data_IF_015739645619
#
_entry.id   IF_015739645619
#
_cell.length_a   1.000
_cell.length_b   1.000
_cell.length_c   1.000
_cell.angle_alpha   90.00
_cell.angle_beta   90.00
_cell.angle_gamma   90.00
#
_symmetry.space_group_name_H-M   'P 1'
#
loop_
_entity.id
_entity.type
_entity.pdbx_description
1 polymer ?
#
# COMPACT_ATOMS: atom_id res chain seq x y z
N UNK A 1 -6.99 6.29 -26.94
CA UNK A 1 -8.26 5.36 -26.71
C UNK A 1 -8.50 4.16 -25.85
N UNK A 2 -7.70 3.34 -25.32
CA UNK A 2 -7.51 2.22 -24.70
C UNK A 2 -7.61 2.91 -23.36
N UNK A 3 -6.78 4.13 -22.84
CA UNK A 3 -6.76 4.51 -21.63
C UNK A 3 -8.48 4.94 -21.01
N UNK A 4 -8.67 6.14 -22.12
CA UNK A 4 -10.19 6.39 -21.97
C UNK A 4 -11.66 5.19 -21.92
N UNK A 5 -10.99 3.99 -22.75
CA UNK A 5 -12.18 3.49 -22.29
C UNK A 5 -11.99 2.38 -21.08
N UNK A 6 -10.39 1.94 -20.74
CA UNK A 6 -10.70 1.86 -19.22
C UNK A 6 -11.03 2.78 -18.14
N UNK A 7 -10.71 4.01 -18.27
CA UNK A 7 -11.38 5.17 -17.08
C UNK A 7 -13.01 5.17 -17.58
N UNK A 8 -13.59 4.58 -18.29
CA UNK A 8 -14.57 4.82 -18.52
C UNK A 8 -15.16 3.90 -18.08
N UNK A 9 -15.09 2.67 -17.90
CA UNK A 9 -15.45 1.46 -17.15
C UNK A 9 -14.93 1.83 -15.80
N UNK A 10 -13.46 2.05 -15.67
CA UNK A 10 -13.81 2.01 -14.01
C UNK A 10 -14.19 3.23 -13.43
N UNK A 11 -15.26 4.56 -13.71
CA UNK A 11 -15.96 5.27 -13.79
C UNK A 11 -17.09 4.99 -13.62
N UNK A 12 -17.66 4.04 -14.51
CA UNK A 12 -18.76 3.71 -14.76
C UNK A 12 -19.46 2.29 -13.87
N UNK A 13 -17.94 1.64 -13.53
CA UNK A 13 -18.10 0.62 -12.39
C UNK A 13 -17.79 1.00 -11.38
N UNK A 14 -18.74 2.17 -10.51
CA UNK A 14 -18.07 2.73 -9.59
C UNK A 14 -19.79 3.28 -8.63
N UNK A 15 -19.48 3.19 -7.35
CA UNK A 15 -20.36 3.76 -6.64
C UNK A 15 -20.11 4.92 -6.00
N UNK A 16 -19.31 5.24 -6.01
CA UNK A 16 -19.05 6.19 -5.30
C UNK A 16 -19.38 7.79 -5.82
N UNK A 17 -19.27 9.00 -5.48
CA UNK A 17 -19.89 10.26 -5.41
C UNK A 17 -19.42 10.97 -5.34
N UNK A 18 -18.75 11.78 -6.40
CA UNK A 18 -17.85 13.48 -5.87
C UNK A 18 -19.06 14.65 -5.56
N UNK A 19 -18.98 15.31 -4.88
CA UNK A 19 -19.56 16.70 -4.64
C UNK A 19 -18.91 17.29 -4.14
N UNK A 20 -19.46 18.71 -5.05
CA UNK A 20 -18.76 19.84 -5.02
C UNK A 20 -19.34 20.74 -3.46
N UNK A 21 -18.74 20.60 -2.45
CA UNK A 21 -18.84 21.77 -1.00
C UNK A 21 -18.31 22.70 -1.12
N UNK A 22 -18.72 23.90 -1.08
CA UNK A 22 -18.06 25.13 -0.48
C UNK A 22 -16.49 25.31 -1.19
N UNK A 23 -16.30 24.77 -2.79
CA UNK A 23 -15.63 25.17 -3.61
C UNK A 23 -14.72 23.62 -2.93
N UNK A 24 -14.83 22.58 -2.08
CA UNK A 24 -14.12 21.41 -1.90
C UNK A 24 -14.49 20.31 -2.66
N UNK A 25 -14.05 19.54 -3.07
CA UNK A 25 -14.55 18.31 -3.63
C UNK A 25 -14.75 17.32 -2.31
N UNK A 26 -15.45 16.88 -2.24
CA UNK A 26 -15.93 15.28 -0.87
C UNK A 26 -16.42 14.45 -1.99
N UNK A 27 -15.84 13.11 -1.31
CA UNK A 27 -15.60 11.76 -1.94
C UNK A 27 -16.83 11.23 -1.07
N UNK A 28 -17.62 10.59 -1.50
CA UNK A 28 -18.80 9.85 -0.82
C UNK A 28 -18.57 8.74 -1.52
N UNK A 29 -18.36 7.44 -0.44
CA UNK A 29 -18.08 6.06 -0.77
C UNK A 29 -16.57 6.01 -0.59
N UNK A 30 -16.08 4.53 -1.43
CA UNK A 30 -14.73 4.17 -1.05
C UNK A 30 -13.60 5.19 -2.05
N UNK A 31 -12.62 5.28 -1.14
CA UNK A 31 -11.41 6.27 -1.86
C UNK A 31 -11.15 5.42 -3.25
N UNK A 32 -10.71 4.50 -3.22
CA UNK A 32 -10.50 3.59 -4.51
C UNK A 32 -11.48 3.82 -5.45
N UNK A 33 -12.56 4.04 -5.34
CA UNK A 33 -13.13 3.99 -6.40
C UNK A 33 -13.56 6.10 -6.63
N UNK A 34 -13.30 6.63 -5.92
CA UNK A 34 -13.29 7.95 -5.95
C UNK A 34 -12.10 8.78 -6.88
N UNK A 35 -11.07 7.76 -6.60
CA UNK A 35 -9.62 7.80 -7.43
C UNK A 35 -9.97 7.44 -9.04
N UNK A 36 -10.78 6.73 -9.19
CA UNK A 36 -11.08 6.16 -10.65
C UNK A 36 -11.71 7.45 -11.16
N UNK A 37 -12.84 7.75 -10.35
CA UNK A 37 -13.81 9.19 -11.12
C UNK A 37 -12.70 10.21 -10.90
N UNK A 38 -11.90 10.48 -10.17
CA UNK A 38 -10.71 11.94 -10.29
C UNK A 38 -10.03 11.13 -11.42
N UNK A 39 -9.40 10.50 -11.67
CA UNK A 39 -8.78 9.53 -12.78
C UNK A 39 -8.91 10.08 -14.34
N UNK A 40 -10.52 9.53 -15.28
CA UNK A 40 -11.38 9.73 -15.41
C UNK A 40 -11.49 11.65 -15.74
N UNK A 41 -11.76 12.29 -14.72
CA UNK A 41 -12.09 13.66 -14.76
C UNK A 41 -11.07 14.27 -15.63
N UNK A 42 -9.17 14.09 -15.22
CA UNK A 42 -8.06 14.42 -15.43
C UNK A 42 -7.99 14.00 -16.93
N UNK A 43 -8.79 13.04 -17.53
CA UNK A 43 -8.31 12.77 -18.78
C UNK A 43 -9.23 13.27 -19.65
N UNK A 44 -10.08 14.41 -19.26
CA UNK A 44 -11.31 14.92 -19.90
C UNK A 44 -12.80 14.11 -19.89
N UNK A 45 -12.61 12.92 -19.40
CA UNK A 45 -13.99 12.47 -19.74
C UNK A 45 -15.07 13.01 -18.60
N UNK A 46 -16.20 14.16 -18.87
CA UNK A 46 -17.03 14.31 -18.32
C UNK A 46 -18.18 13.72 -17.37
N UNK A 47 -18.77 14.22 -16.40
CA UNK A 47 -19.91 13.20 -15.68
C UNK A 47 -21.09 12.77 -16.78
N UNK A 48 -21.19 14.50 -17.04
CA UNK A 48 -22.79 14.30 -17.70
C UNK A 48 -22.70 14.06 -18.83
N UNK A 49 -21.64 13.62 -19.79
CA UNK A 49 -20.73 13.17 -20.81
C UNK A 49 -21.39 11.41 -21.22
N UNK A 50 -20.71 10.77 -20.01
CA UNK A 50 -20.85 9.48 -19.58
C UNK A 50 -21.69 8.92 -19.24
N UNK A 51 -22.84 9.43 -18.12
CA UNK A 51 -24.06 9.38 -17.49
C UNK A 51 -25.37 9.69 -18.47
N UNK A 52 -25.09 10.50 -19.63
CA UNK A 52 -26.04 10.37 -21.03
C UNK A 52 -26.08 9.71 -22.01
N UNK A 53 -25.02 9.21 -21.72
CA UNK A 53 -24.24 8.21 -22.69
C UNK A 53 -24.57 6.56 -22.37
N UNK A 54 -23.98 6.47 -21.00
CA UNK A 54 -24.11 4.98 -20.59
C UNK A 54 -25.28 5.26 -19.25
N UNK A 55 -26.39 4.37 -19.37
CA UNK A 55 -27.54 4.64 -18.69
C UNK A 55 -27.54 3.02 -17.69
N UNK A 56 -27.30 3.73 -16.20
CA UNK A 56 -26.89 1.95 -15.61
C UNK A 56 -28.33 1.88 -15.42
N UNK A 57 -28.35 0.10 -16.09
CA UNK A 57 -29.65 -0.79 -15.80
C UNK A 57 -29.46 -2.00 -14.67
N UNK A 58 -28.41 -2.65 -14.26
CA UNK A 58 -28.43 -3.41 -13.33
C UNK A 58 -26.94 -3.12 -12.55
N UNK A 59 -26.75 -4.11 -11.72
CA UNK A 59 -25.10 -4.16 -10.86
C UNK A 59 -25.15 -5.35 -10.36
N UNK A 60 -24.55 -5.75 -10.09
CA UNK A 60 -23.58 -7.17 -9.49
C UNK A 60 -22.59 -6.11 -8.44
N UNK A 61 -23.11 -6.27 -7.34
CA UNK A 61 -22.49 -5.34 -6.46
C UNK A 61 -21.04 -6.05 -6.00
N UNK A 62 -19.89 -5.55 -5.17
CA UNK A 62 -18.60 -6.13 -4.73
C UNK A 62 -18.81 -6.90 -3.50
N UNK A 63 -18.11 -7.88 -3.44
CA UNK A 63 -18.15 -9.03 -2.31
C UNK A 63 -16.89 -9.48 -2.34
N UNK A 64 -16.27 -9.31 -0.81
CA UNK A 64 -15.00 -9.91 -0.40
C UNK A 64 -15.06 -11.42 -1.36
N UNK A 65 -15.92 -12.40 -1.63
CA UNK A 65 -15.59 -13.47 -1.73
C UNK A 65 -15.10 -13.43 -3.01
N UNK A 66 -15.89 -12.65 -3.94
CA UNK A 66 -15.58 -12.37 -5.40
C UNK A 66 -14.45 -11.63 -5.75
N UNK A 67 -13.96 -10.43 -4.87
CA UNK A 67 -13.09 -9.44 -5.08
C UNK A 67 -13.19 -8.73 -6.15
N UNK A 68 -14.39 -8.81 -6.87
CA UNK A 68 -14.45 -7.90 -8.21
C UNK A 68 -16.34 -7.34 -7.96
N UNK A 69 -16.66 -6.03 -8.76
CA UNK A 69 -18.00 -5.53 -8.76
C UNK A 69 -18.09 -5.44 -10.13
N UNK A 70 -19.48 -5.46 -10.81
CA UNK A 70 -19.61 -5.09 -12.44
C UNK A 70 -21.59 -4.11 -12.35
N UNK A 71 -21.03 -3.45 -13.32
CA UNK A 71 -22.21 -2.51 -13.95
C UNK A 71 -22.79 -2.85 -15.23
N UNK A 72 -24.34 -2.53 -14.87
CA UNK A 72 -24.49 -3.17 -16.78
C UNK A 72 -25.26 -1.79 -17.39
N UNK A 73 -25.33 -1.45 -18.32
CA UNK A 73 -25.73 0.09 -18.89
C UNK A 73 -26.33 -0.70 -20.41
N UNK A 74 -27.13 0.66 -20.81
CA UNK A 74 -27.55 0.74 -21.92
C UNK A 74 -26.26 1.65 -22.63
N UNK A 75 -25.98 1.71 -23.67
CA UNK A 75 -25.60 2.62 -24.67
C UNK A 75 -26.66 3.20 -25.86
N UNK A 76 -26.87 5.11 -25.38
CA UNK A 76 -27.38 5.75 -25.85
C UNK A 76 -27.14 5.75 -27.57
N UNK A 77 -25.67 5.60 -28.02
CA UNK A 77 -25.06 5.45 -28.65
C UNK A 77 -25.38 4.66 -29.67
N UNK A 78 -25.36 3.04 -29.41
CA UNK A 78 -25.86 1.60 -29.88
C UNK A 78 -26.79 1.30 -29.49
N UNK A 79 -27.93 1.39 -29.74
CA UNK A 79 -28.87 1.01 -29.22
C UNK A 79 -29.22 -0.25 -29.79
N UNK A 80 -29.17 -1.46 -28.58
CA UNK A 80 -29.55 -2.69 -28.77
C UNK A 80 -28.42 -3.52 -28.02
N UNK A 81 -27.43 -2.81 -27.20
CA UNK A 81 -26.31 -3.54 -27.09
C UNK A 81 -26.24 -2.95 -25.13
N UNK A 82 -26.08 -3.66 -24.51
CA UNK A 82 -26.05 -3.89 -23.28
C UNK A 82 -23.99 -3.72 -22.54
N UNK A 83 -23.96 -3.04 -22.01
CA UNK A 83 -22.56 -2.94 -22.02
C UNK A 83 -22.46 -3.59 -20.12
N UNK A 84 -21.20 -4.73 -20.29
CA UNK A 84 -21.19 -4.99 -18.63
C UNK A 84 -19.85 -4.63 -18.40
N UNK A 85 -19.39 -3.52 -17.69
CA UNK A 85 -18.32 -3.08 -17.18
C UNK A 85 -18.06 -3.22 -15.49
N UNK A 86 -16.39 -3.99 -15.54
CA UNK A 86 -16.71 -5.09 -14.17
C UNK A 86 -14.80 -4.03 -14.30
N UNK A 87 -14.64 -3.96 -12.72
CA UNK A 87 -13.45 -3.97 -12.27
C UNK A 87 -13.52 -4.71 -10.63
N UNK A 88 -11.99 -5.51 -10.30
CA UNK A 88 -12.12 -6.24 -9.74
C UNK A 88 -10.51 -6.83 -9.50
N UNK A 89 -9.50 -7.62 -8.58
CA UNK A 89 -8.70 -7.94 -8.04
C UNK A 89 -8.19 -8.46 -9.53
N UNK A 90 -7.23 -8.20 -10.17
CA UNK A 90 -6.56 -8.47 -11.42
C UNK A 90 -6.18 -10.31 -11.83
N UNK A 91 -6.18 -10.71 -10.71
CA UNK A 91 -6.12 -12.18 -10.75
C UNK A 91 -7.55 -12.66 -11.08
N UNK A 92 -8.64 -12.56 -10.16
CA UNK A 92 -9.67 -13.05 -10.04
C UNK A 92 -10.58 -12.58 -11.42
N UNK A 93 -10.16 -11.12 -11.87
CA UNK A 93 -10.68 -10.47 -13.16
C UNK A 93 -9.87 -10.85 -14.68
N UNK A 94 -8.70 -11.78 -14.45
CA UNK A 94 -8.17 -12.37 -15.74
C UNK A 94 -8.44 -14.04 -16.20
N UNK A 95 -9.04 -13.96 -14.60
CA UNK A 95 -9.55 -15.72 -14.55
C UNK A 95 -11.39 -15.90 -15.55
N UNK A 96 -11.71 -14.45 -15.93
CA UNK A 96 -12.75 -14.15 -16.38
C UNK A 96 -12.95 -13.61 -17.82
N UNK A 97 -11.38 -13.27 -18.12
CA UNK A 97 -11.34 -12.99 -19.46
C UNK A 97 -10.99 -13.64 -20.96
N UNK A 98 -11.33 -13.93 -21.62
CA UNK A 98 -11.05 -14.33 -22.79
C UNK A 98 -10.38 -13.79 -23.91
N UNK A 99 -10.59 -12.17 -23.81
CA UNK A 99 -9.85 -11.26 -25.03
C UNK A 99 -9.26 -10.15 -23.98
N UNK A 100 -8.44 -9.41 -24.73
CA UNK A 100 -7.87 -8.60 -24.17
C UNK A 100 -8.06 -7.22 -25.22
N UNK A 101 -8.07 -5.85 -24.83
CA UNK A 101 -8.38 -4.88 -25.50
C UNK A 101 -6.22 -4.49 -25.92
N UNK A 102 -6.30 -4.64 -27.65
CA UNK A 102 -4.82 -4.04 -27.87
C UNK A 102 -5.30 -2.64 -29.24
N UNK A 103 -4.64 -1.44 -28.87
CA UNK A 103 -4.91 -0.48 -29.08
C UNK A 103 -6.99 -0.16 -29.60
N UNK A 104 -7.44 -0.80 -30.92
CA UNK A 104 -8.85 -0.68 -30.87
C UNK A 104 -9.57 -1.79 -31.07
N UNK A 105 -8.88 -3.01 -31.04
CA UNK A 105 -9.17 -4.54 -31.22
C UNK A 105 -9.00 -5.36 -30.51
N UNK A 106 -9.81 -6.13 -29.90
CA UNK A 106 -10.23 -7.24 -29.11
C UNK A 106 -9.19 -8.37 -29.43
N UNK A 107 -8.14 -8.98 -28.76
CA UNK A 107 -7.92 -10.04 -29.51
C UNK A 107 -7.65 -11.31 -28.50
N UNK A 108 -7.59 -12.91 -29.00
CA UNK A 108 -7.59 -13.38 -28.17
C UNK A 108 -6.56 -13.06 -26.90
N UNK A 109 -7.11 -13.86 -25.43
CA UNK A 109 -6.02 -13.41 -24.53
C UNK A 109 -5.51 -15.10 -24.22
N UNK A 110 -3.88 -15.11 -24.68
CA UNK A 110 -3.37 -16.37 -24.24
C UNK A 110 -2.55 -16.65 -22.88
N UNK A 111 -2.73 -17.51 -22.67
CA UNK A 111 -1.82 -17.85 -21.10
C UNK A 111 -0.27 -17.28 -21.19
N UNK A 112 0.46 -16.90 -22.23
CA UNK A 112 1.69 -16.01 -21.97
C UNK A 112 1.43 -15.17 -21.96
N UNK A 113 0.62 -14.20 -22.42
CA UNK A 113 0.03 -12.97 -22.13
C UNK A 113 -0.67 -12.74 -20.61
N UNK A 114 -1.76 -13.46 -20.34
CA UNK A 114 -2.38 -13.53 -19.16
C UNK A 114 -0.82 -14.02 -17.89
N UNK A 115 0.13 -14.23 -18.46
CA UNK A 115 1.28 -14.33 -17.14
C UNK A 115 2.16 -13.17 -17.38
N UNK A 116 2.03 -12.42 -18.29
CA UNK A 116 2.87 -11.42 -18.88
C UNK A 116 1.97 -9.65 -18.11
N UNK A 117 0.69 -9.71 -17.92
CA UNK A 117 -0.05 -9.36 -17.34
C UNK A 117 -0.27 -9.54 -15.89
N UNK A 118 0.23 -10.45 -15.23
CA UNK A 118 -0.04 -11.18 -13.51
C UNK A 118 1.43 -10.50 -13.45
N UNK A 119 2.33 -10.50 -14.20
CA UNK A 119 4.15 -10.40 -13.92
C UNK A 119 4.22 -8.61 -13.77
N UNK A 120 3.39 -7.87 -14.35
CA UNK A 120 3.21 -6.24 -14.21
C UNK A 120 2.28 -6.43 -13.50
N UNK A 121 1.62 -6.45 -12.70
CA UNK A 121 0.70 -6.78 -11.71
C UNK A 121 1.75 -6.92 -10.21
N UNK A 122 2.27 -7.75 -10.64
CA UNK A 122 3.41 -7.81 -9.41
C UNK A 122 4.50 -6.49 -9.02
N UNK A 123 4.90 -6.48 -10.47
CA UNK A 123 5.52 -4.99 -10.72
C UNK A 123 5.46 -3.95 -9.60
N UNK A 124 3.96 -4.23 -10.41
CA UNK A 124 3.08 -2.32 -9.73
C UNK A 124 2.75 -2.46 -8.52
N UNK A 125 2.38 -3.84 -7.53
CA UNK A 125 2.31 -4.40 -6.31
C UNK A 125 4.00 -3.84 -5.30
N UNK A 126 5.37 -4.50 -5.82
CA UNK A 126 6.40 -3.99 -5.58
C UNK A 126 6.45 -2.87 -5.21
N UNK A 127 5.72 -1.78 -6.22
CA UNK A 127 5.82 -0.10 -6.02
C UNK A 127 4.85 0.38 -4.95
N UNK A 128 4.27 -0.39 -4.19
CA UNK A 128 3.38 0.00 -3.32
C UNK A 128 2.08 0.82 -3.93
N UNK A 129 1.78 0.43 -5.07
CA UNK A 129 0.35 0.68 -5.85
C UNK A 129 -0.57 -1.01 -5.73
N UNK A 130 -1.69 -0.11 -4.84
CA UNK A 130 -3.25 -1.07 -4.96
C UNK A 130 -3.38 -1.00 -6.60
N UNK A 131 -3.98 -2.15 -7.30
CA UNK A 131 -3.75 -2.33 -8.48
C UNK A 131 -5.45 -2.96 -8.72
N UNK A 132 -5.77 -2.44 -9.73
CA UNK A 132 -7.69 -2.88 -9.96
C UNK A 132 -7.17 -3.15 -11.47
N UNK A 133 -8.03 -4.70 -11.95
CA UNK A 133 -8.23 -5.43 -13.14
C UNK A 133 -9.34 -4.24 -14.12
N UNK A 134 -9.24 -3.62 -15.21
CA UNK A 134 -10.72 -3.44 -15.48
C UNK A 134 -10.88 -4.21 -16.99
N UNK A 135 -12.50 -5.05 -17.00
CA UNK A 135 -13.10 -5.08 -17.97
C UNK A 135 -13.98 -4.53 -18.29
N UNK A 136 -14.74 -5.37 -19.44
CA UNK A 136 -15.68 -5.10 -20.28
C UNK A 136 -16.40 -6.12 -21.10
N UNK A 137 -17.73 -6.10 -21.44
CA UNK A 137 -18.42 -7.15 -22.19
C UNK A 137 -19.30 -6.60 -23.06
N UNK A 138 -19.29 -6.42 -24.54
CA UNK A 138 -20.47 -6.24 -25.18
C UNK A 138 -21.77 -7.46 -24.81
N UNK A 139 -23.31 -7.10 -24.55
CA UNK A 139 -24.45 -8.15 -24.76
C UNK A 139 -25.16 -7.65 -25.62
N UNK A 140 -25.40 -8.69 -26.69
CA UNK A 140 -27.61 -8.17 -27.58
C UNK A 140 -28.25 -8.06 -26.51
N UNK A 141 -29.03 -6.82 -26.72
CA UNK A 141 -30.17 -6.18 -25.62
C UNK A 141 -31.54 -7.61 -25.57
N UNK A 142 -31.45 -8.36 -26.51
CA UNK A 142 -32.29 -9.94 -26.80
C UNK A 142 -32.42 -10.61 -25.89
N UNK A 143 -31.20 -10.61 -25.34
CA UNK A 143 -30.59 -11.39 -23.88
C UNK A 143 -31.52 -10.60 -22.52
N UNK A 144 -33.11 -10.70 -22.81
CA UNK A 144 -33.65 -9.71 -21.90
C UNK A 144 -33.66 -10.16 -20.48
N UNK A 145 -32.90 -9.09 -20.08
CA UNK A 145 -32.63 -8.90 -18.13
C UNK A 145 -33.50 -9.42 -17.30
N UNK A 146 -33.16 -10.66 -17.14
CA UNK A 146 -33.79 -11.14 -15.84
C UNK A 146 -32.97 -10.50 -14.42
N UNK A 147 -33.16 -11.45 -13.48
CA UNK A 147 -31.84 -10.98 -12.65
C UNK A 147 -30.38 -10.82 -13.35
N UNK A 148 -29.93 -9.68 -13.16
CA UNK A 148 -28.79 -10.05 -13.66
C UNK A 148 -27.79 -10.52 -12.19
N UNK A 149 -27.23 -12.12 -12.87
CA UNK A 149 -26.29 -12.29 -11.64
C UNK A 149 -25.02 -12.49 -11.99
N UNK A 150 -23.83 -13.71 -11.64
CA UNK A 150 -22.93 -13.35 -11.80
C UNK A 150 -22.27 -14.21 -13.10
N UNK A 151 -23.39 -14.42 -13.96
CA UNK A 151 -22.84 -14.92 -15.03
C UNK A 151 -22.42 -13.91 -16.42
N UNK A 152 -22.86 -12.63 -15.72
CA UNK A 152 -22.69 -11.37 -16.56
C UNK A 152 -21.10 -11.11 -16.94
N UNK A 153 -20.46 -12.03 -15.72
CA UNK A 153 -18.60 -11.75 -15.24
C UNK A 153 -18.09 -12.61 -15.96
N UNK A 154 -18.74 -13.18 -17.15
CA UNK A 154 -17.38 -14.38 -17.74
C UNK A 154 -17.85 -13.47 -19.55
N UNK A 155 -16.29 -14.56 -19.94
CA UNK A 155 -16.04 -14.12 -21.69
C UNK A 155 -15.46 -12.40 -21.84
N UNK A 156 -15.03 -12.09 -20.78
CA UNK A 156 -14.82 -10.50 -20.55
C UNK A 156 -13.63 -9.74 -21.45
N UNK A 157 -13.86 -8.67 -21.93
CA UNK A 157 -12.58 -8.51 -22.69
C UNK A 157 -11.76 -7.47 -21.67
N UNK A 158 -10.14 -7.84 -20.86
CA UNK A 158 -9.50 -7.12 -20.19
C UNK A 158 -9.23 -5.92 -21.32
N UNK A 159 -9.14 -4.52 -20.24
CA UNK A 159 -8.72 -3.55 -20.81
C UNK A 159 -7.49 -3.40 -20.21
N UNK A 160 -7.01 -3.40 -18.97
CA UNK A 160 -5.70 -3.28 -18.36
C UNK A 160 -5.66 -3.18 -16.88
N UNK A 161 -4.71 -2.61 -17.08
CA UNK A 161 -4.48 -2.73 -14.62
C UNK A 161 -4.27 -0.88 -14.15
N UNK A 162 -4.89 -0.69 -13.81
CA UNK A 162 -4.91 0.84 -12.99
C UNK A 162 -4.11 0.82 -11.87
N UNK A 163 -2.92 1.14 -11.31
CA UNK A 163 -2.58 1.02 -10.28
C UNK A 163 -2.77 2.66 -9.42
N UNK A 164 -3.07 2.89 -8.05
CA UNK A 164 -3.24 3.70 -7.09
C UNK A 164 -1.75 3.96 -6.34
N UNK A 165 -1.73 4.59 -5.77
CA UNK A 165 -0.70 5.15 -4.54
C UNK A 165 -1.77 5.38 -3.54
N UNK A 166 -1.82 4.92 -1.91
CA UNK A 166 -2.73 4.71 -1.40
C UNK A 166 -1.43 5.98 -0.52
N UNK A 167 -1.23 7.61 -0.61
CA UNK A 167 -0.11 7.83 -0.23
C UNK A 167 -0.13 8.36 1.81
N UNK A 168 1.14 7.53 2.14
CA UNK A 168 0.62 7.66 3.87
C UNK A 168 0.47 9.25 3.98
N UNK A 169 -0.73 8.62 5.17
CA UNK A 169 -0.84 9.94 5.90
C UNK A 169 0.22 10.99 6.89
N UNK A 170 -0.38 12.23 6.24
CA UNK A 170 0.31 13.45 6.58
C UNK A 170 1.10 13.33 8.54
N UNK A 171 -0.20 13.15 8.84
CA UNK A 171 0.02 12.69 10.56
C UNK A 171 0.54 11.90 10.78
N UNK A 172 0.80 10.59 9.95
CA UNK A 172 1.63 9.52 10.57
C UNK A 172 3.24 9.73 10.05
N UNK A 173 3.42 10.61 9.18
CA UNK A 173 5.15 11.20 8.70
C UNK A 173 5.38 11.43 10.22
N UNK A 174 4.51 12.59 10.71
CA UNK A 174 4.85 13.48 11.85
C UNK A 174 5.18 12.65 12.93
N UNK A 175 3.96 11.93 12.84
CA UNK A 175 4.00 10.63 14.43
C UNK A 175 5.17 9.94 14.37
N UNK A 176 5.69 9.37 12.99
CA UNK A 176 7.11 8.24 13.34
C UNK A 176 8.04 9.66 13.39
N UNK A 177 8.47 10.56 12.62
CA UNK A 177 9.35 11.38 12.89
C UNK A 177 9.41 11.40 14.26
N UNK A 178 8.47 12.34 15.36
CA UNK A 178 8.60 12.31 16.83
C UNK A 178 8.55 11.75 17.53
N UNK A 179 8.25 9.98 17.39
CA UNK A 179 8.86 8.63 17.89
C UNK A 179 10.00 8.81 17.68
N UNK A 180 10.97 8.34 16.75
CA UNK A 180 12.85 8.99 16.43
C UNK A 180 13.23 9.94 17.49
N UNK A 181 12.86 11.39 17.51
CA UNK A 181 13.07 12.05 18.16
C UNK A 181 13.27 12.34 19.31
N UNK A 182 12.19 11.57 19.83
CA UNK A 182 12.18 10.59 21.34
C UNK A 182 12.92 9.90 21.74
N UNK A 183 13.78 9.14 20.58
CA UNK A 183 14.73 7.66 20.94
C UNK A 183 13.76 6.04 20.71
N UNK A 184 12.45 6.80 20.21
CA UNK A 184 11.84 4.98 20.03
C UNK A 184 12.20 4.73 18.70
N UNK A 185 12.34 3.33 18.84
CA UNK A 185 12.67 2.82 17.32
C UNK A 185 11.43 2.38 17.19
N UNK A 186 10.87 3.18 15.67
CA UNK A 186 9.50 2.92 15.38
C UNK A 186 9.66 1.27 14.35
N UNK A 187 9.02 0.44 14.54
CA UNK A 187 9.16 -0.76 13.40
C UNK A 187 7.72 -1.19 12.53
N UNK A 188 7.99 -1.14 11.28
CA UNK A 188 6.37 -1.05 10.24
C UNK A 188 6.51 -2.63 10.32
N UNK A 189 4.62 -3.29 10.81
CA UNK A 189 4.50 -3.92 10.27
C UNK A 189 3.67 -4.07 8.72
N UNK A 190 3.94 -4.50 7.81
CA UNK A 190 3.91 -4.77 6.28
C UNK A 190 2.16 -5.67 5.98
N UNK A 191 1.92 -6.70 7.31
CA UNK A 191 1.50 -7.24 6.85
C UNK A 191 0.64 -7.70 8.00
N UNK A 192 -0.82 -8.18 8.27
CA UNK A 192 -1.50 -8.37 9.64
C UNK A 192 -2.03 -9.50 10.22
N UNK A 193 -0.61 -10.10 9.65
CA UNK A 193 -0.47 -11.64 10.25
C UNK A 193 0.32 -12.21 11.34
N UNK A 194 -0.59 -12.69 12.42
CA UNK A 194 -0.34 -12.29 13.73
C UNK A 194 0.94 -13.75 14.08
N UNK A 195 1.60 -13.93 13.10
CA UNK A 195 2.35 -14.67 12.97
C UNK A 195 3.80 -13.07 12.99
N UNK A 196 3.50 -12.69 11.90
CA UNK A 196 4.49 -11.31 11.55
C UNK A 196 4.71 -10.29 12.97
N UNK A 197 3.61 -10.10 13.48
CA UNK A 197 3.40 -9.62 14.45
C UNK A 197 4.08 -10.01 15.76
N UNK A 198 3.74 -11.35 16.26
CA UNK A 198 4.91 -12.09 17.14
C UNK A 198 6.24 -12.41 16.83
N UNK A 199 6.91 -12.02 16.27
CA UNK A 199 8.43 -12.04 15.39
C UNK A 199 8.52 -10.26 15.52
N UNK A 200 8.00 -9.15 15.35
CA UNK A 200 8.57 -7.90 15.63
C UNK A 200 7.98 -7.87 16.96
N UNK A 201 7.29 -8.12 17.88
CA UNK A 201 7.59 -8.38 19.32
C UNK A 201 8.59 -8.84 19.75
N UNK A 202 8.74 -10.07 19.58
CA UNK A 202 10.49 -10.79 19.96
C UNK A 202 11.66 -9.73 19.59
N UNK A 203 11.53 -9.57 18.59
CA UNK A 203 12.72 -8.39 17.69
C UNK A 203 13.14 -7.50 18.58
N UNK A 204 11.59 -6.37 18.69
CA UNK A 204 11.68 -5.49 19.77
C UNK A 204 12.21 -5.78 21.40
N UNK A 205 11.85 -6.51 22.02
CA UNK A 205 12.64 -7.22 23.44
C UNK A 205 13.99 -7.70 22.96
N UNK A 206 13.65 -8.27 22.13
CA UNK A 206 16.03 -8.26 21.97
C UNK A 206 16.46 -7.05 21.80
N UNK A 207 16.03 -6.23 20.96
CA UNK A 207 16.64 -5.07 20.57
C UNK A 207 16.92 -4.27 22.70
N UNK A 208 15.81 -4.22 23.15
CA UNK A 208 15.83 -3.39 24.69
C UNK A 208 16.66 -4.33 25.21
N UNK A 209 16.25 -5.64 25.59
CA UNK A 209 17.38 -6.35 26.36
C UNK A 209 19.08 -6.17 26.13
N UNK A 210 19.35 -6.18 25.04
CA UNK A 210 21.15 -5.93 24.64
C UNK A 210 21.00 -4.48 24.93
N UNK A 211 19.99 -3.20 25.15
CA UNK A 211 21.02 -1.68 25.49
C UNK A 211 20.73 -2.09 26.67
N UNK A 212 19.54 -2.51 27.45
CA UNK A 212 19.74 -2.70 28.87
C UNK A 212 21.30 -3.74 29.74
N UNK A 213 21.76 -4.43 28.69
CA UNK A 213 23.34 -5.33 28.74
C UNK A 213 24.23 -4.41 28.34
N UNK A 214 24.16 -3.85 27.61
CA UNK A 214 25.06 -2.43 27.17
C UNK A 214 25.63 -1.44 28.09
N UNK A 215 23.95 -1.11 28.69
CA UNK A 215 24.30 0.05 29.79
C UNK A 215 24.70 -0.47 30.77
N UNK A 216 24.60 -1.60 31.28
CA UNK A 216 24.98 -2.29 32.53
C UNK A 216 26.27 -2.63 32.56
N UNK A 217 26.95 -3.01 31.79
CA UNK A 217 28.46 -3.45 31.28
C UNK A 217 29.14 -1.95 31.32
N UNK A 218 28.65 -0.71 30.75
CA UNK A 218 29.52 0.45 30.26
C UNK A 218 29.36 0.98 31.77
N UNK A 219 28.35 0.57 32.55
CA UNK A 219 28.39 1.84 33.73
C UNK A 219 28.91 0.60 35.10
N UNK A 220 29.13 -0.88 35.18
CA UNK A 220 29.96 -1.45 35.56
C UNK A 220 31.59 -0.75 35.18
N UNK A 221 31.76 -1.15 34.58
CA UNK A 221 33.04 -0.61 33.88
C UNK A 221 33.39 0.67 34.33
N UNK A 222 32.80 1.65 33.96
CA UNK A 222 32.81 2.96 34.30
C UNK A 222 33.27 2.85 35.86
N UNK A 223 32.48 2.63 36.37
CA UNK A 223 32.38 2.48 37.76
C UNK A 223 33.69 1.72 38.64
N UNK A 224 34.08 0.54 37.45
CA UNK A 224 35.35 -0.09 38.17
C UNK A 224 36.88 0.31 38.11
N UNK A 225 36.28 1.28 36.69
CA UNK A 225 37.93 2.24 36.52
C UNK A 225 38.12 3.13 37.61
N UNK A 226 36.86 3.99 38.12
CA UNK A 226 36.89 5.06 38.84
C UNK A 226 37.08 4.44 40.53
N UNK A 227 36.87 3.75 40.43
CA UNK A 227 36.67 2.55 42.11
C UNK A 227 38.62 2.71 42.16
N UNK A 228 38.73 2.10 40.73
CA UNK A 228 40.75 1.46 40.81
C UNK A 228 41.28 2.75 41.01
N UNK A 229 40.98 3.46 39.71
CA UNK A 229 41.54 5.00 40.31
C UNK A 229 42.00 5.50 41.74
N UNK A 230 40.08 6.04 42.67
CA UNK A 230 40.12 6.57 43.39
C UNK A 230 41.06 5.47 44.71
N UNK A 231 41.37 4.51 44.88
CA UNK A 231 41.96 3.57 45.94
C UNK A 231 43.33 3.03 45.56
N UNK A 232 43.82 3.71 44.15
CA UNK A 232 45.28 3.60 43.69
C UNK A 232 45.94 4.70 44.00
N UNK A 233 45.07 5.79 44.23
CA UNK A 233 45.84 7.34 45.15
C UNK A 233 45.79 6.65 46.02
N UNK A 234 44.56 6.40 47.03
CA UNK A 234 44.55 6.86 48.50
C UNK A 234 45.60 5.44 49.23
N UNK A 235 45.39 4.07 48.90
CA UNK A 235 46.53 3.27 48.50
C UNK A 235 48.03 3.62 48.23
N UNK A 236 48.60 4.11 47.29
CA UNK A 236 49.32 5.01 47.07
C UNK A 236 50.36 5.86 48.63
N UNK A 237 49.66 6.57 48.99
CA UNK A 237 49.82 7.74 50.33
C UNK A 237 49.92 6.71 51.52
N UNK A 238 48.94 5.48 51.92
CA UNK A 238 49.27 4.69 52.16
C UNK A 238 51.35 3.82 52.70
N UNK A 239 51.11 3.02 51.78
CA UNK A 239 52.23 2.58 51.24
C UNK A 239 53.71 3.43 51.00
N UNK A 240 53.51 4.60 50.77
CA UNK A 240 55.02 5.77 51.09
C UNK A 240 54.99 6.07 49.85
N UNK A 241 54.11 5.67 48.65
CA UNK A 241 54.52 6.26 47.18
C UNK A 241 54.49 7.57 47.02
N UNK A 242 55.46 8.09 46.96
CA UNK A 242 55.36 9.77 47.08
C UNK A 242 56.72 10.00 46.05
N UNK A 243 56.03 10.95 44.86
CA UNK A 243 57.21 11.14 43.97
C UNK A 243 58.01 12.30 44.05
N UNK A 244 59.54 12.14 43.96
CA UNK A 244 60.49 13.02 44.24
C UNK A 244 59.81 14.54 43.93
N UNK A 245 59.97 15.86 44.63
CA UNK A 245 59.34 16.96 44.37
C UNK A 245 58.63 17.67 44.74
N UNK A 246 57.24 16.72 45.50
CA UNK A 246 55.62 17.25 45.51
C UNK A 246 54.59 16.81 44.67
N UNK A 247 55.19 16.10 43.66
CA UNK A 247 54.17 15.73 42.63
C UNK A 247 53.50 14.71 43.01
N UNK A 248 52.24 14.74 42.58
CA UNK A 248 51.17 13.69 42.97
C UNK A 248 50.88 12.68 42.03
N UNK A 249 51.54 11.22 42.08
CA UNK A 249 51.40 10.08 41.29
C UNK A 249 49.91 9.66 41.26
N UNK A 250 49.29 9.70 40.03
CA UNK A 250 48.19 9.42 39.98
C UNK A 250 48.34 7.84 39.33
N UNK A 251 47.59 6.67 39.52
CA UNK A 251 47.85 5.50 38.88
C UNK A 251 47.19 5.61 37.54
N UNK A 252 47.47 4.81 36.24
CA UNK A 252 47.19 5.14 34.78
C UNK A 252 46.08 4.03 34.47
N UNK A 253 45.04 4.02 34.02
CA UNK A 253 44.40 2.90 33.41
C UNK A 253 45.18 2.14 32.38
N UNK A 254 44.59 1.09 32.15
CA UNK A 254 45.34 0.22 30.79
C UNK A 254 44.81 0.72 29.62
N UNK A 255 43.54 1.01 29.99
CA UNK A 255 42.63 1.90 28.74
C UNK A 255 43.16 3.86 28.28
N UNK A 256 43.95 3.86 29.31
CA UNK A 256 44.72 5.38 28.81
C UNK A 256 46.25 5.27 28.39
N UNK A 257 47.01 3.94 28.13
CA UNK A 257 47.72 3.67 27.68
C UNK A 257 47.99 2.94 26.78
N UNK A 258 46.74 2.81 25.76
CA UNK A 258 46.15 2.38 24.24
C UNK A 258 45.73 3.42 23.55
#
# INVERSE_FOLDING_TARGET
MELHRALTVGDRANNAVLQERDGQWVVQGDPTEAALIIAARKTGLEAKTLETRFKRVSKVPFSSDRKRMSTVHSDAEQPGDLFVFTKGAPDVLLARCTRELVGAEARSLTEERRAEILSANEELAGQVQRTLGIAERVLPAALTVGEVDESVEQELVFLGLIGMIDPPREEAKQAVARARDAGIRPIMLTDDNFATIVAAVEEGRTIFANIRKFLRFLLSSNIGEVMTMFFGVILATVIGLRAEGGTVVLPLLATQIL
#
